data_IF_333965889732
#
_entry.id   IF_333965889732
#
_cell.length_a   1.000
_cell.length_b   1.000
_cell.length_c   1.000
_cell.angle_alpha   90.00
_cell.angle_beta   90.00
_cell.angle_gamma   90.00
#
_symmetry.space_group_name_H-M   'P 1'
#
loop_
_entity.id
_entity.type
_entity.pdbx_description
1 polymer ?
#
# COMPACT_ATOMS: atom_id res chain seq x y z
N UNK A 1 -17.34 2.82 -22.11
CA UNK A 1 -16.08 2.53 -21.37
C UNK A 1 -14.71 2.56 -21.30
N UNK A 2 -14.40 3.03 -20.37
CA UNK A 2 -12.89 3.46 -20.24
C UNK A 2 -12.31 1.96 -19.78
N UNK A 3 -11.50 2.12 -21.06
CA UNK A 3 -10.50 0.66 -20.41
C UNK A 3 -9.75 1.05 -20.28
N UNK A 4 -10.07 0.43 -18.91
CA UNK A 4 -8.65 0.78 -18.01
C UNK A 4 -7.27 -0.15 -17.61
N UNK A 5 -7.87 -0.84 -18.14
CA UNK A 5 -6.80 -2.34 -18.79
C UNK A 5 -5.67 -1.56 -20.07
N UNK A 6 -6.03 -0.67 -20.87
CA UNK A 6 -5.15 0.14 -21.71
C UNK A 6 -4.37 1.45 -21.00
N UNK A 7 -4.05 1.34 -19.70
CA UNK A 7 -3.71 2.57 -19.01
C UNK A 7 -2.40 2.03 -18.57
N UNK A 8 -1.29 2.50 -19.03
CA UNK A 8 0.60 2.25 -18.64
C UNK A 8 0.36 2.32 -17.36
N UNK A 9 1.10 1.05 -16.96
CA UNK A 9 0.96 0.55 -15.86
C UNK A 9 2.54 1.80 -15.48
N UNK A 10 3.11 1.78 -13.82
CA UNK A 10 4.10 2.45 -13.69
C UNK A 10 4.29 1.37 -12.35
N UNK A 11 5.67 1.01 -12.37
CA UNK A 11 6.00 0.21 -11.34
C UNK A 11 6.60 0.67 -10.36
N UNK A 12 6.28 0.22 -8.98
CA UNK A 12 6.80 0.75 -7.98
C UNK A 12 8.43 0.77 -8.15
N UNK A 13 8.84 0.14 -8.48
CA UNK A 13 10.36 0.35 -8.26
C UNK A 13 11.10 1.14 -8.94
N UNK A 14 10.45 1.55 -10.24
CA UNK A 14 10.43 2.94 -11.27
C UNK A 14 10.09 4.30 -10.28
N UNK A 15 9.43 4.12 -9.78
CA UNK A 15 8.79 5.00 -8.96
C UNK A 15 9.97 5.79 -7.94
N UNK A 16 10.23 4.49 -6.99
CA UNK A 16 11.06 4.13 -5.77
C UNK A 16 12.50 5.16 -6.46
N UNK A 17 13.08 4.92 -7.65
CA UNK A 17 14.45 5.47 -8.30
C UNK A 17 14.09 7.03 -8.69
N UNK A 18 12.40 7.51 -8.58
CA UNK A 18 12.52 8.66 -8.92
C UNK A 18 11.51 9.45 -8.65
N UNK A 19 11.23 9.62 -7.15
CA UNK A 19 10.36 10.06 -6.67
C UNK A 19 9.93 11.16 -5.98
N UNK A 20 11.59 11.74 -6.19
CA UNK A 20 12.08 13.04 -5.63
C UNK A 20 12.47 13.76 -7.25
N UNK A 21 12.45 13.04 -8.43
CA UNK A 21 13.03 13.35 -9.84
C UNK A 21 12.05 14.10 -10.41
N UNK A 22 11.86 16.06 -10.44
CA UNK A 22 10.88 16.62 -11.00
C UNK A 22 10.44 16.45 -12.60
N UNK A 23 11.80 16.32 -13.05
CA UNK A 23 11.39 15.62 -14.62
C UNK A 23 11.13 14.69 -15.10
N UNK A 24 11.34 13.43 -14.28
CA UNK A 24 11.11 11.80 -14.26
C UNK A 24 9.32 11.75 -15.09
N UNK A 25 9.69 11.06 -16.66
CA UNK A 25 8.62 10.51 -17.41
C UNK A 25 7.42 10.82 -16.64
N UNK A 26 7.57 9.33 -16.11
CA UNK A 26 6.53 8.70 -15.28
C UNK A 26 5.38 9.38 -14.50
N UNK A 27 5.79 10.55 -14.18
CA UNK A 27 4.93 11.70 -13.32
C UNK A 27 3.49 12.04 -14.35
N UNK A 28 4.07 12.47 -15.52
CA UNK A 28 2.78 12.56 -16.61
C UNK A 28 1.55 11.28 -16.46
N UNK A 29 2.36 10.08 -16.73
CA UNK A 29 1.43 8.73 -16.68
C UNK A 29 0.73 8.56 -15.69
N UNK A 30 1.23 9.03 -14.13
CA UNK A 30 0.80 9.03 -13.20
C UNK A 30 -0.30 10.08 -12.70
N UNK A 31 0.04 11.10 -13.18
CA UNK A 31 -0.97 12.21 -13.05
C UNK A 31 -2.31 11.46 -14.27
N UNK A 32 -1.78 11.56 -15.20
CA UNK A 32 -3.19 11.25 -16.22
C UNK A 32 -3.68 10.06 -15.49
N UNK A 33 -3.47 8.86 -15.03
CA UNK A 33 -4.40 7.83 -14.73
C UNK A 33 -5.45 8.94 -13.44
N UNK A 34 -4.50 9.43 -12.34
CA UNK A 34 -5.09 9.95 -10.99
C UNK A 34 -6.36 10.96 -11.69
N UNK A 35 -5.91 11.95 -12.79
CA UNK A 35 -7.46 12.72 -13.40
C UNK A 35 -8.39 11.73 -13.62
N UNK A 36 -8.48 10.47 -14.39
CA UNK A 36 -9.18 9.48 -14.85
C UNK A 36 -10.17 9.02 -13.68
N UNK A 37 -9.15 8.54 -12.76
CA UNK A 37 -9.84 7.73 -11.65
C UNK A 37 -10.55 7.90 -10.46
N UNK A 38 -10.21 9.45 -9.72
CA UNK A 38 -11.08 10.03 -8.87
C UNK A 38 -9.88 10.95 -8.56
N UNK A 39 -10.18 12.36 -7.93
CA UNK A 39 -10.14 12.86 -7.25
C UNK A 39 -9.48 12.55 -6.21
N UNK A 40 -8.43 12.30 -5.27
CA UNK A 40 -8.42 12.31 -4.16
C UNK A 40 -9.31 12.91 -3.00
N UNK A 41 -9.44 12.13 -2.32
CA UNK A 41 -10.51 13.11 -0.91
C UNK A 41 -9.43 13.22 -0.29
N UNK A 42 -7.94 12.69 0.33
CA UNK A 42 -7.55 12.75 1.37
C UNK A 42 -6.25 14.14 1.04
N UNK A 43 -6.12 13.99 -0.45
CA UNK A 43 -5.39 15.35 -0.49
C UNK A 43 -5.48 16.40 -1.66
N UNK A 44 -4.98 16.90 -1.53
CA UNK A 44 -5.59 18.35 -2.46
C UNK A 44 -4.12 17.67 -3.67
N UNK A 45 -3.22 17.75 -3.38
CA UNK A 45 -1.88 17.14 -4.61
C UNK A 45 -1.86 15.74 -5.13
N UNK A 46 -2.12 15.65 -6.34
CA UNK A 46 -1.96 13.75 -6.43
C UNK A 46 -1.07 13.16 -6.22
N UNK A 47 0.51 14.01 -6.35
CA UNK A 47 1.64 13.36 -6.12
C UNK A 47 1.50 12.82 -4.45
N UNK A 48 1.15 13.65 -3.39
CA UNK A 48 0.99 13.07 -2.19
C UNK A 48 0.40 12.26 -2.21
N UNK A 49 -0.58 11.51 -3.00
CA UNK A 49 -1.55 10.40 -2.71
C UNK A 49 -0.62 9.11 -3.85
N UNK A 50 0.45 9.65 -4.76
CA UNK A 50 1.33 8.47 -4.84
C UNK A 50 2.24 8.10 -3.81
N UNK A 51 2.78 9.14 -3.29
CA UNK A 51 3.58 9.03 -2.18
C UNK A 51 3.03 7.64 -1.15
N UNK A 52 1.53 8.06 -0.89
CA UNK A 52 1.13 6.98 0.39
C UNK A 52 1.24 5.57 -0.20
N UNK A 53 1.14 5.57 -1.80
CA UNK A 53 1.33 4.36 -2.03
C UNK A 53 2.05 3.69 -2.29
N UNK A 54 3.48 4.10 -2.29
CA UNK A 54 4.81 4.15 -2.56
C UNK A 54 5.28 3.63 -0.90
N UNK A 55 4.74 3.73 0.33
CA UNK A 55 4.62 3.67 1.67
C UNK A 55 3.71 2.88 1.65
N UNK A 56 3.14 2.50 1.28
CA UNK A 56 1.87 1.04 1.28
C UNK A 56 2.68 -0.30 1.25
N UNK A 57 3.74 -0.24 -0.40
CA UNK A 57 4.29 -0.98 -1.25
C UNK A 57 5.93 -1.49 -0.06
N UNK A 58 6.24 -0.04 0.29
CA UNK A 58 7.56 -1.14 0.98
C UNK A 58 6.95 -1.45 2.52
N UNK A 59 6.01 -1.08 3.31
CA UNK A 59 5.54 -1.48 3.94
C UNK A 59 5.04 -2.95 3.80
N UNK A 60 4.27 -3.60 2.98
CA UNK A 60 3.58 -4.75 2.28
C UNK A 60 4.91 -5.69 1.82
N UNK A 61 5.81 -4.92 1.07
CA UNK A 61 7.38 -5.61 0.75
C UNK A 61 8.09 -6.09 2.26
N UNK A 62 8.41 -5.42 3.31
CA UNK A 62 8.30 -4.94 4.96
C UNK A 62 8.45 -6.94 5.36
N UNK A 63 6.35 -6.39 5.30
CA UNK A 63 5.63 -7.64 5.77
C UNK A 63 6.15 -8.91 5.01
N UNK A 64 6.27 -9.04 3.59
CA UNK A 64 5.83 -10.26 2.67
C UNK A 64 7.45 -11.00 3.55
N UNK A 65 8.74 -10.20 3.47
CA UNK A 65 9.70 -10.70 3.55
C UNK A 65 10.12 -11.13 4.80
N UNK A 66 9.17 -10.62 6.32
CA UNK A 66 9.72 -10.81 7.29
C UNK A 66 8.20 -12.04 7.98
N UNK A 67 7.19 -12.50 7.35
CA UNK A 67 6.37 -13.66 7.40
C UNK A 67 6.81 -14.50 6.59
N UNK A 68 7.77 -14.45 5.54
CA UNK A 68 7.98 -15.01 4.38
C UNK A 68 6.87 -15.83 2.96
N UNK A 69 6.03 -14.43 2.92
CA UNK A 69 4.91 -14.76 2.46
C UNK A 69 4.72 -14.58 0.62
N UNK A 70 3.33 -14.73 0.12
CA UNK A 70 3.57 -14.74 -1.22
C UNK A 70 2.70 -13.11 -1.96
N UNK A 71 2.61 -12.46 -2.59
CA UNK A 71 1.50 -12.01 -3.26
C UNK A 71 0.34 -13.05 -3.61
N UNK A 72 -0.55 -12.69 -3.19
CA UNK A 72 -1.81 -13.17 -4.07
C UNK A 72 -2.43 -13.12 -5.06
N UNK A 73 -1.56 -11.83 -5.94
CA UNK A 73 -1.69 -11.21 -7.20
C UNK A 73 -0.18 -11.09 -7.37
N UNK A 74 0.17 -10.99 -9.11
CA UNK A 74 1.82 -10.58 -9.29
C UNK A 74 1.51 -9.35 -9.38
N UNK A 75 0.30 -8.61 -9.77
CA UNK A 75 -0.03 -7.40 -10.01
C UNK A 75 0.28 -6.04 -9.27
N UNK A 76 0.95 -6.64 -7.84
CA UNK A 76 0.92 -5.71 -6.64
C UNK A 76 2.77 -5.02 -6.74
N UNK A 77 2.84 -5.19 -8.35
CA UNK A 77 4.02 -4.54 -8.60
C UNK A 77 4.65 -3.36 -9.02
N UNK A 78 2.92 -3.22 -9.07
CA UNK A 78 2.72 -1.31 -10.53
C UNK A 78 1.43 -0.93 -9.73
N UNK A 79 1.90 0.35 -10.08
CA UNK A 79 0.66 1.62 -9.02
C UNK A 79 -0.19 1.58 -9.79
N UNK A 80 -2.26 1.70 -8.98
CA UNK A 80 -3.09 1.39 -9.66
C UNK A 80 -3.16 0.33 -10.69
N UNK A 81 -2.75 -0.69 -10.02
CA UNK A 81 -3.38 -2.00 -10.50
C UNK A 81 -4.51 -2.17 -10.08
N UNK A 82 -5.68 -2.87 -11.26
CA UNK A 82 -6.82 -3.31 -10.68
C UNK A 82 -7.39 -4.57 -10.57
N UNK A 83 -6.29 -5.06 -11.05
CA UNK A 83 -7.04 -6.57 -10.89
C UNK A 83 -6.88 -7.02 -9.37
N UNK A 84 -6.16 -6.57 -8.67
CA UNK A 84 -6.28 -6.75 -7.66
C UNK A 84 -7.09 -6.71 -6.36
N UNK A 85 -8.14 -6.01 -6.80
CA UNK A 85 -8.88 -4.98 -5.84
C UNK A 85 -10.17 -6.16 -5.31
N UNK A 86 -10.20 -6.09 -3.67
CA UNK A 86 -11.31 -6.63 -3.10
C UNK A 86 -10.33 -8.44 -3.09
N UNK A 87 -9.00 -8.49 -3.71
CA UNK A 87 -8.06 -9.73 -2.97
C UNK A 87 -7.29 -9.72 -1.88
N UNK A 88 -6.88 -10.62 -0.75
CA UNK A 88 -6.05 -10.57 -0.27
C UNK A 88 -4.88 -10.21 -0.24
N UNK A 89 -3.74 -9.44 0.48
CA UNK A 89 -2.40 -8.63 0.60
C UNK A 89 -1.64 -10.31 0.25
N UNK A 90 -1.74 -11.12 1.09
CA UNK A 90 -0.96 -12.49 0.75
C UNK A 90 -1.37 -13.41 1.14
N UNK A 91 -0.49 -14.30 0.39
CA UNK A 91 -0.84 -16.19 0.96
C UNK A 91 0.27 -16.88 1.35
N UNK A 92 0.41 -18.07 1.98
CA UNK A 92 1.32 -18.81 2.65
C UNK A 92 0.80 -20.00 1.79
N UNK A 93 2.45 -20.91 1.92
CA UNK A 93 2.32 -22.13 1.24
C UNK A 93 1.64 -23.19 1.22
N UNK A 94 0.48 -22.77 2.13
CA UNK A 94 -1.02 -23.71 2.49
C UNK A 94 -1.93 -23.02 2.19
N UNK A 95 -1.57 -21.69 1.36
CA UNK A 95 -3.05 -21.42 0.74
C UNK A 95 -3.88 -20.74 1.60
N UNK A 96 -3.23 -20.17 3.59
CA UNK A 96 -4.16 -19.38 3.90
C UNK A 96 -3.49 -17.59 3.57
N UNK A 97 -4.57 -17.45 3.81
CA UNK A 97 -4.74 -15.52 2.99
C UNK A 97 -4.57 -14.88 4.39
N UNK A 98 -3.93 -13.67 4.07
CA UNK A 98 -3.79 -12.48 4.70
C UNK A 98 -3.85 -11.14 4.44
N UNK A 99 -4.43 -10.51 4.83
CA UNK A 99 -4.84 -8.94 4.82
C UNK A 99 -3.78 -7.97 5.94
N UNK A 100 -3.61 -6.91 5.47
CA UNK A 100 -2.63 -6.36 6.11
C UNK A 100 -2.95 -4.81 6.16
N UNK A 101 -3.53 -4.05 7.36
CA UNK A 101 -4.02 -2.66 7.71
C UNK A 101 -2.70 -2.16 8.30
N UNK A 102 -2.97 -1.13 8.15
CA UNK A 102 -1.99 -0.07 9.44
C UNK A 102 -2.41 1.01 9.89
N UNK A 103 -1.97 1.70 11.14
CA UNK A 103 -2.36 2.82 11.59
C UNK A 103 -1.55 2.89 12.55
N UNK A 104 -1.96 4.57 13.59
CA UNK A 104 -0.81 5.26 14.05
C UNK A 104 -0.65 4.11 15.85
N UNK A 105 -1.68 3.62 16.15
CA UNK A 105 -1.19 2.43 17.27
C UNK A 105 -2.03 1.49 17.17
N UNK A 106 -2.45 0.35 18.12
CA UNK A 106 -3.16 -1.08 18.33
C UNK A 106 -4.78 -0.09 18.36
N UNK A 107 -4.73 0.86 19.30
CA UNK A 107 -6.32 1.19 19.42
C UNK A 107 -7.11 2.00 18.01
N UNK A 108 -6.22 1.91 16.98
CA UNK A 108 -6.74 2.48 15.59
C UNK A 108 -7.51 1.17 14.94
N UNK A 109 -7.21 -0.56 15.49
CA UNK A 109 -7.96 -1.60 15.40
C UNK A 109 -9.56 -1.43 14.76
N UNK A 110 -10.17 -0.44 15.98
CA UNK A 110 -11.17 -0.48 16.50
C UNK A 110 -12.28 0.46 15.20
N UNK A 111 -11.12 1.10 14.61
CA UNK A 111 -11.86 1.99 13.66
C UNK A 111 -11.70 1.23 12.06
N UNK A 112 -11.38 -0.32 11.64
CA UNK A 112 -11.07 -1.04 11.07
C UNK A 112 -12.52 -2.00 11.08
N UNK A 113 -13.42 -1.47 9.89
CA UNK A 113 -14.83 -2.64 9.50
C UNK A 113 -14.47 -3.88 9.49
N UNK A 114 -15.00 -4.54 10.13
CA UNK A 114 -14.89 -5.93 9.64
C UNK A 114 -14.71 -6.57 8.09
N UNK A 115 -15.69 -5.83 7.44
CA UNK A 115 -15.42 -6.31 5.90
C UNK A 115 -14.29 -5.86 5.45
N UNK A 116 -13.40 -5.02 5.54
CA UNK A 116 -12.30 -4.12 4.80
C UNK A 116 -11.36 -5.35 5.59
N UNK A 117 -11.73 -6.37 6.04
CA UNK A 117 -10.30 -7.54 6.21
C UNK A 117 -10.59 -8.35 5.00
N UNK A 118 -11.47 -8.55 4.24
CA UNK A 118 -11.92 -9.40 2.85
C UNK A 118 -12.17 -11.34 3.60
N UNK A 119 -12.53 -11.32 4.75
CA UNK A 119 -12.76 -12.54 5.14
C UNK A 119 -11.37 -13.27 5.01
N UNK A 120 -10.46 -12.55 5.11
CA UNK A 120 -8.58 -13.63 5.60
C UNK A 120 -9.05 -13.90 6.94
N UNK A 121 -8.47 -15.25 6.89
CA UNK A 121 -8.41 -16.26 7.86
C UNK A 121 -7.20 -15.31 8.92
N UNK A 122 -6.06 -14.56 8.06
CA UNK A 122 -5.07 -14.10 8.98
C UNK A 122 -5.07 -12.69 9.15
N UNK A 123 -5.28 -12.17 9.84
CA UNK A 123 -5.20 -10.27 10.09
C UNK A 123 -4.20 -9.86 10.37
N UNK A 124 -3.29 -8.71 9.93
CA UNK A 124 -2.28 -8.29 10.22
C UNK A 124 -2.52 -6.97 10.44
N UNK A 125 -1.72 -6.45 11.76
CA UNK A 125 -1.89 -4.88 11.69
C UNK A 125 -0.68 -4.43 11.95
N UNK A 126 0.21 -3.24 11.38
CA UNK A 126 1.27 -2.78 11.70
C UNK A 126 0.81 -1.01 12.54
N UNK A 127 1.35 -1.45 13.88
CA UNK A 127 1.52 0.25 14.46
C UNK A 127 2.46 0.75 14.08
N UNK A 128 2.49 1.75 13.80
CA UNK A 128 3.72 2.80 13.61
C UNK A 128 4.04 3.91 14.42
N UNK A 129 3.12 3.65 15.49
CA UNK A 129 4.37 4.24 17.12
C UNK A 129 5.13 3.46 17.39
N UNK A 130 4.41 2.15 17.74
CA UNK A 130 5.60 0.90 18.03
C UNK A 130 6.70 0.09 16.94
N UNK A 131 6.39 0.40 15.83
CA UNK A 131 7.31 -0.36 14.42
C UNK A 131 7.05 -1.32 15.14
N UNK A 132 5.84 -2.09 15.27
CA UNK A 132 5.60 -3.28 15.47
C UNK A 132 4.52 -3.98 14.58
N UNK A 133 4.57 -5.33 14.07
CA UNK A 133 3.93 -6.05 13.38
C UNK A 133 3.12 -6.63 14.53
N UNK A 134 1.80 -6.74 14.73
CA UNK A 134 0.69 -7.58 15.45
C UNK A 134 -0.55 -8.55 14.12
N UNK A 135 -0.55 -9.63 15.33
CA UNK A 135 -1.36 -10.68 13.99
C UNK A 135 -2.60 -11.00 15.00
N UNK A 136 -3.56 -11.51 14.73
CA UNK A 136 -4.80 -12.09 15.74
C UNK A 136 -4.79 -13.52 15.08
N UNK A 137 -3.59 -14.43 14.69
CA UNK A 137 -3.41 -15.46 14.43
C UNK A 137 -3.30 -16.32 15.89
N UNK A 138 -4.32 -17.10 15.96
CA UNK A 138 -5.03 -17.77 17.27
C UNK A 138 -6.59 -17.21 18.21
N UNK A 139 -7.13 -16.08 17.11
CA UNK A 139 -8.25 -16.00 17.64
C UNK A 139 -8.83 -14.68 17.70
N UNK A 140 -10.05 -14.34 17.21
CA UNK A 140 -10.51 -13.00 17.04
C UNK A 140 -10.40 -11.65 18.06
N UNK A 141 -9.76 -12.14 19.01
CA UNK A 141 -9.74 -11.69 20.49
C UNK A 141 -8.08 -11.10 20.97
N UNK A 142 -7.01 -11.83 20.41
CA UNK A 142 -5.37 -12.00 20.63
C UNK A 142 -4.66 -11.65 19.91
N UNK A 143 -4.59 -10.30 19.79
CA UNK A 143 -3.71 -9.66 18.97
C UNK A 143 -2.23 -9.87 19.94
N UNK A 144 -1.49 -10.33 18.92
CA UNK A 144 -0.34 -10.51 19.41
C UNK A 144 1.40 -10.14 18.25
N UNK A 145 2.09 -9.47 19.32
CA UNK A 145 3.02 -9.14 18.53
C UNK A 145 3.61 -10.03 18.37
N UNK A 146 4.19 -10.21 16.07
CA UNK A 146 5.32 -10.77 15.58
C UNK A 146 6.13 -10.41 15.66
N UNK A 147 6.73 -9.46 15.64
CA UNK A 147 8.15 -8.53 15.36
C UNK A 147 8.03 -7.02 15.18
N UNK A 148 9.15 -6.19 15.46
CA UNK A 148 9.38 -5.06 14.79
C UNK A 148 9.79 -5.18 13.59
N UNK A 149 9.79 -3.82 12.62
CA UNK A 149 9.81 -3.94 11.19
C UNK A 149 10.06 -1.84 11.64
N UNK A 150 11.19 -1.67 10.79
CA UNK A 150 11.92 -0.43 10.37
C UNK A 150 11.33 -0.31 9.06
N UNK A 151 10.43 0.41 8.62
CA UNK A 151 10.22 0.42 7.46
C UNK A 151 10.90 2.29 6.89
N UNK A 152 11.01 2.15 5.34
CA UNK A 152 11.15 3.11 4.70
C UNK A 152 9.78 4.29 4.91
N UNK A 153 9.85 5.24 4.93
CA UNK A 153 8.41 6.17 4.72
C UNK A 153 9.10 7.21 4.42
N UNK A 154 7.98 8.14 3.25
CA UNK A 154 8.16 9.23 2.42
C UNK A 154 7.17 10.05 3.36
N UNK A 155 7.30 11.27 4.21
CA UNK A 155 6.36 12.27 4.25
C UNK A 155 5.98 13.05 3.39
N UNK A 156 4.84 12.60 3.22
CA UNK A 156 3.95 13.28 2.04
C UNK A 156 4.00 15.12 1.65
N UNK A 157 4.13 15.62 2.89
CA UNK A 157 4.35 16.98 2.99
C UNK A 157 5.97 17.37 2.82
N UNK A 158 6.79 16.67 2.72
CA UNK A 158 8.36 17.22 2.46
C UNK A 158 8.47 16.46 1.07
N UNK A 159 7.96 15.69 0.31
CA UNK A 159 8.23 15.50 -1.40
C UNK A 159 7.73 16.54 -2.11
N UNK A 160 7.85 15.90 -3.16
CA UNK A 160 7.49 17.06 -4.54
C UNK A 160 5.89 17.25 -4.19
N UNK A 161 5.44 18.71 -4.96
CA UNK A 161 4.44 19.06 -5.23
C UNK A 161 4.14 18.64 -6.49
N UNK A 162 2.61 18.78 -6.93
CA UNK A 162 2.52 19.03 -8.71
C UNK A 162 2.88 20.18 -9.18
N UNK A 163 3.30 21.23 -8.75
CA UNK A 163 3.93 22.72 -9.33
C UNK A 163 5.36 22.34 -9.56
N UNK A 164 5.91 21.41 -8.81
CA UNK A 164 7.34 20.88 -8.81
C UNK A 164 8.01 20.28 -9.84
N UNK A 165 6.69 19.45 -10.63
CA UNK A 165 7.18 18.20 -11.71
C UNK A 165 6.72 19.19 -13.00
N UNK A 166 7.58 18.99 -13.51
CA UNK A 166 7.80 19.53 -15.40
C UNK A 166 7.51 18.51 -16.58
N UNK A 167 6.12 18.69 -16.70
CA UNK A 167 5.02 18.02 -17.95
C UNK A 167 5.95 18.42 -19.07
#
# INVERSE_FOLDING_TARGET
>A
MNNLNNLRRVSYKDFEQNAFNPTWSGWKTLIEIEKKLKPSKYYSDPISHMYLFLNNYWLEEAVRKALDLSYKSNDHMAIYDYSGLNMPDFVDDNGVTYELKQGKSLESLELIAEKDWHGCKVKLFYSRMDKCLYSNAGGAFNWHKLCSLDIKHINPDKGLKLKDIVL
#
